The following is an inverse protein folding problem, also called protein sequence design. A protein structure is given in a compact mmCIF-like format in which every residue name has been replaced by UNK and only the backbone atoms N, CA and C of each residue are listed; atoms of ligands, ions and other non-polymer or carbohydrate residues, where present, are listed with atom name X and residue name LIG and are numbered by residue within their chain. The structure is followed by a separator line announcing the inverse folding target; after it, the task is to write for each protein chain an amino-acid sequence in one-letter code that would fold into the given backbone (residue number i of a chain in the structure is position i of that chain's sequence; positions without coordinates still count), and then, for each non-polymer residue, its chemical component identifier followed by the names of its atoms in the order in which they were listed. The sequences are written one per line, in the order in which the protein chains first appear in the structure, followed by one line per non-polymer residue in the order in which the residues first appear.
data_IF_137981359251
#
_entry.id   IF_137981359251
#
_cell.length_a   1.000
_cell.length_b   1.000
_cell.length_c   1.000
_cell.angle_alpha   90.00
_cell.angle_beta   90.00
_cell.angle_gamma   90.00
#
_symmetry.space_group_name_H-M   'P 1'
#
loop_
_entity.id
_entity.type
_entity.pdbx_description
1 polymer ?
#
# COMPACT_ATOMS: atom_id res chain seq x y z
N UNK A 1 4.10 -34.83 -25.29
CA UNK A 1 3.91 -33.24 -24.61
C UNK A 1 3.49 -33.06 -23.08
N UNK A 2 4.08 -32.95 -22.48
CA UNK A 2 4.10 -33.03 -20.84
C UNK A 2 4.13 -31.46 -20.59
N UNK A 3 2.54 -31.52 -19.92
CA UNK A 3 2.27 -29.83 -19.33
C UNK A 3 2.23 -29.79 -18.24
N UNK A 4 3.74 -29.43 -17.88
CA UNK A 4 4.17 -29.00 -16.33
C UNK A 4 3.20 -28.36 -15.78
N UNK A 5 2.34 -28.54 -14.73
CA UNK A 5 1.48 -28.23 -14.19
C UNK A 5 2.38 -26.88 -13.26
N UNK A 6 2.03 -25.52 -13.41
CA UNK A 6 2.69 -24.75 -12.66
C UNK A 6 1.88 -24.89 -11.46
N UNK A 7 3.38 -25.09 -9.98
CA UNK A 7 2.40 -25.06 -8.71
C UNK A 7 1.85 -23.20 -8.28
N UNK A 8 0.72 -23.31 -8.35
CA UNK A 8 0.19 -21.74 -7.54
C UNK A 8 0.75 -22.40 -6.05
N UNK A 9 1.95 -21.75 -6.16
CA UNK A 9 2.34 -21.36 -4.86
C UNK A 9 1.56 -19.75 -4.19
N UNK A 10 0.65 -20.20 -3.44
CA UNK A 10 -0.06 -18.48 -2.93
C UNK A 10 0.91 -17.88 -2.19
N UNK A 11 1.45 -16.77 -2.55
CA UNK A 11 2.34 -15.84 -1.89
C UNK A 11 1.83 -15.51 -0.48
N UNK A 12 1.71 -15.16 0.31
CA UNK A 12 1.17 -14.48 1.83
C UNK A 12 0.71 -13.38 1.42
N UNK A 13 -0.49 -13.08 1.16
CA UNK A 13 -1.42 -11.92 1.28
C UNK A 13 -0.79 -10.70 1.84
N UNK A 14 -0.49 -10.14 0.41
CA UNK A 14 0.50 -8.56 1.17
C UNK A 14 -0.41 -7.78 1.55
N UNK A 15 0.04 -7.30 2.95
CA UNK A 15 -0.54 -6.83 4.02
C UNK A 15 -0.70 -5.39 3.36
N UNK A 16 -1.34 -4.74 3.79
CA UNK A 16 -1.45 -3.08 3.03
C UNK A 16 -0.45 -2.07 3.79
N UNK A 17 0.28 -2.17 4.40
CA UNK A 17 1.41 -1.88 5.52
C UNK A 17 2.75 -2.10 4.31
N UNK A 18 3.27 -3.22 4.04
CA UNK A 18 4.13 -3.81 3.13
C UNK A 18 3.67 -2.97 1.53
N UNK A 19 2.25 -3.09 1.19
CA UNK A 19 2.21 -2.49 -0.37
C UNK A 19 2.38 -0.74 -0.37
N UNK A 20 1.83 -0.09 0.91
CA UNK A 20 2.07 1.55 0.62
C UNK A 20 3.72 1.37 1.09
N UNK A 21 4.13 0.79 1.53
CA UNK A 21 6.01 0.97 1.60
C UNK A 21 6.78 0.67 0.57
N UNK A 22 6.13 -0.84 -0.40
CA UNK A 22 6.91 -1.11 -1.47
C UNK A 22 6.06 -0.22 -2.67
N UNK A 23 5.04 -0.05 -2.78
CA UNK A 23 4.35 0.65 -3.82
C UNK A 23 4.16 2.35 -3.54
N UNK A 24 4.43 2.99 -2.61
CA UNK A 24 4.24 4.44 -2.28
C UNK A 24 5.51 4.42 -1.99
N UNK A 25 5.75 4.28 -0.57
CA UNK A 25 6.97 4.72 0.23
C UNK A 25 8.27 5.06 -0.60
N UNK A 26 8.55 3.54 -1.38
CA UNK A 26 9.83 3.53 -1.52
C UNK A 26 9.74 4.12 -2.89
N UNK A 27 8.95 3.79 -3.85
CA UNK A 27 9.48 4.52 -5.41
C UNK A 27 9.15 5.58 -5.56
N UNK A 28 8.78 6.45 -4.37
CA UNK A 28 8.44 8.23 -4.72
C UNK A 28 9.65 8.75 -3.99
N UNK A 29 10.09 7.76 -2.99
CA UNK A 29 11.25 8.33 -1.81
C UNK A 29 10.77 9.23 -0.83
N UNK A 30 9.02 9.45 -0.58
CA UNK A 30 8.94 9.95 0.24
C UNK A 30 8.69 9.55 1.78
N UNK A 31 8.55 10.15 2.53
CA UNK A 31 8.09 9.79 4.18
C UNK A 31 6.70 9.54 4.42
N UNK A 32 6.54 8.65 5.52
CA UNK A 32 5.35 8.82 5.83
C UNK A 32 4.52 9.87 6.65
N UNK A 33 5.31 10.69 6.72
CA UNK A 33 4.88 12.42 6.77
C UNK A 33 4.16 13.28 5.55
N UNK A 34 4.89 12.88 4.62
CA UNK A 34 4.60 12.99 3.25
C UNK A 34 3.22 12.74 3.05
N UNK A 35 3.57 11.24 3.09
CA UNK A 35 2.15 10.01 2.53
C UNK A 35 1.11 10.56 3.37
N UNK A 36 1.05 11.23 4.41
CA UNK A 36 -0.23 11.43 5.99
C UNK A 36 -0.12 12.76 5.29
N UNK A 37 0.16 13.62 4.81
CA UNK A 37 -0.20 15.00 4.30
C UNK A 37 -0.86 14.99 3.39
N UNK A 38 -0.63 14.03 1.80
CA UNK A 38 -0.87 14.05 0.78
C UNK A 38 -2.26 13.56 1.57
N UNK A 39 -2.59 12.55 1.94
CA UNK A 39 -4.01 11.61 2.54
C UNK A 39 -4.59 12.82 3.29
N UNK A 40 -4.23 13.79 3.81
CA UNK A 40 -5.27 14.48 4.85
C UNK A 40 -5.63 13.86 6.17
N UNK A 41 -4.34 13.22 6.46
CA UNK A 41 -4.30 11.92 7.73
C UNK A 41 -3.28 12.46 8.23
N UNK A 42 -3.73 11.78 10.19
CA UNK A 42 -2.41 11.71 10.81
C UNK A 42 -1.12 11.21 10.50
N UNK A 43 0.30 11.30 10.78
CA UNK A 43 1.40 10.38 10.59
C UNK A 43 1.04 9.28 11.22
N UNK A 44 0.32 9.48 12.57
CA UNK A 44 0.46 8.09 13.43
C UNK A 44 -1.00 7.09 12.64
N UNK A 45 -1.65 7.78 11.95
CA UNK A 45 -2.82 6.70 10.98
C UNK A 45 -1.70 6.06 9.93
N UNK A 46 -1.16 6.65 9.62
CA UNK A 46 -0.32 5.93 8.15
C UNK A 46 0.89 4.82 8.84
N UNK A 47 1.45 5.36 9.90
CA UNK A 47 2.60 4.90 11.07
C UNK A 47 1.62 3.32 11.41
N UNK A 48 0.21 3.36 11.84
CA UNK A 48 -0.90 1.90 12.30
C UNK A 48 -0.90 0.99 11.13
N UNK A 49 -1.26 1.63 10.03
CA UNK A 49 -1.38 0.75 9.01
C UNK A 49 0.31 0.22 8.04
N UNK A 50 1.20 1.19 8.12
CA UNK A 50 2.09 0.60 8.16
C UNK A 50 3.22 -0.64 9.14
N UNK A 51 2.90 -0.10 10.11
CA UNK A 51 2.98 -1.33 10.85
C UNK A 51 1.80 -2.55 10.99
N UNK A 52 1.09 -2.72 10.41
CA UNK A 52 -0.05 -4.02 10.28
C UNK A 52 -0.92 -3.89 11.74
N UNK A 53 -0.63 -2.57 12.35
CA UNK A 53 -1.41 -2.42 13.69
C UNK A 53 -3.05 -1.55 13.27
N UNK A 54 -3.72 -1.37 12.05
CA UNK A 54 -4.39 -0.73 11.99
C UNK A 54 -5.27 -1.66 10.05
N UNK A 55 -6.42 -1.61 10.27
CA UNK A 55 -7.14 -2.01 8.39
C UNK A 55 -6.93 -0.98 8.25
N UNK A 56 -6.74 -1.12 6.62
CA UNK A 56 -7.65 0.35 5.61
C UNK A 56 -8.75 0.40 6.05
N UNK A 57 -9.07 0.92 6.18
CA UNK A 57 -10.72 1.77 5.61
C UNK A 57 -11.12 1.85 4.58
N UNK A 58 -12.31 2.02 3.99
CA UNK A 58 -13.06 2.11 2.72
C UNK A 58 -12.25 3.79 2.77
N UNK A 59 -12.54 4.89 3.19
CA UNK A 59 -12.27 6.27 3.43
C UNK A 59 -10.85 6.44 2.76
N UNK A 60 -9.84 5.35 3.76
CA UNK A 60 -8.51 5.86 3.23
C UNK A 60 -7.84 5.10 1.84
N UNK A 61 -8.71 4.02 1.69
CA UNK A 61 -8.63 3.17 0.48
C UNK A 61 -9.00 3.82 -0.59
N UNK A 62 -10.44 5.21 -0.81
CA UNK A 62 -10.60 6.07 -1.64
C UNK A 62 -9.95 7.14 -1.32
N UNK A 63 -9.02 7.77 -0.64
CA UNK A 63 -7.87 8.31 -0.25
C UNK A 63 -6.38 8.12 -1.34
N UNK A 64 -6.14 6.65 -0.79
CA UNK A 64 -5.02 6.08 -1.13
C UNK A 64 -5.50 6.33 -2.68
N UNK A 65 -6.47 5.85 -3.40
CA UNK A 65 -6.82 6.03 -4.54
C UNK A 65 -6.43 7.33 -5.47
N UNK A 66 -7.07 8.35 -4.50
CA UNK A 66 -7.20 9.59 -5.15
C UNK A 66 -5.75 10.36 -5.12
N UNK A 67 -4.65 9.71 -4.42
CA UNK A 67 -3.60 10.38 -4.19
C UNK A 67 -2.38 9.38 -5.34
N UNK A 68 -3.02 7.80 -5.58
CA UNK A 68 -2.12 7.30 -6.59
C UNK A 68 -2.65 7.10 -8.06
N UNK A 69 -3.99 7.51 -8.01
CA UNK A 69 -4.73 7.20 -9.44
C UNK A 69 -3.99 9.01 -10.02
N UNK A 70 -3.57 9.88 -9.83
CA UNK A 70 -2.58 10.85 -10.95
C UNK A 70 -1.53 10.41 -11.44
N UNK A 71 -1.35 9.29 -10.90
CA UNK A 71 -0.01 8.89 -11.91
C UNK A 71 0.02 7.55 -13.31
N UNK A 72 -1.20 7.60 -13.73
CA UNK A 72 -1.27 7.33 -14.88
C UNK A 72 -0.26 7.54 -15.97
N UNK A 73 0.78 6.95 -16.16
CA UNK A 73 1.88 7.11 -17.49
C UNK A 73 1.40 5.82 -18.12
#
# INVERSE_FOLDING_TARGET
MTLQQTRFVPAPPVTPGEFLRDRILVPLGITQDQLAAALQVSRFSVNQIVNGRRSVTADMALRLAKVTSTSSE
#
